data_IF_643600661835
#
_entry.id   IF_643600661835
#
_cell.length_a   1.000
_cell.length_b   1.000
_cell.length_c   1.000
_cell.angle_alpha   90.00
_cell.angle_beta   90.00
_cell.angle_gamma   90.00
#
_symmetry.space_group_name_H-M   'P 1'
#
loop_
_entity.id
_entity.type
_entity.pdbx_description
1 polymer ?
#
# COMPACT_ATOMS: atom_id res chain seq x y z
N UNK A 1 -1.63 35.64 3.25
CA UNK A 1 -0.21 35.07 3.09
C UNK A 1 0.54 34.54 1.64
N UNK A 2 1.68 34.37 1.48
CA UNK A 2 1.87 34.13 -0.27
C UNK A 2 2.18 32.59 0.23
N UNK A 3 1.91 31.43 -0.49
CA UNK A 3 1.79 30.26 -0.08
C UNK A 3 3.66 30.08 -0.87
N UNK A 4 4.31 29.24 0.27
CA UNK A 4 5.58 29.05 -0.61
C UNK A 4 5.21 27.53 -0.93
N UNK A 5 6.38 27.33 -1.97
CA UNK A 5 6.79 26.31 -2.83
C UNK A 5 8.10 25.62 -2.95
N UNK A 6 8.48 24.60 -2.86
CA UNK A 6 9.45 23.93 -2.90
C UNK A 6 9.66 22.50 -3.66
N UNK A 7 11.03 22.75 -4.48
CA UNK A 7 11.26 21.18 -5.61
C UNK A 7 12.57 20.97 -4.81
N UNK A 8 12.61 19.76 -4.70
CA UNK A 8 14.18 18.89 -4.38
C UNK A 8 14.15 18.13 -5.39
N UNK A 9 15.17 17.89 -6.44
CA UNK A 9 15.81 17.53 -7.07
C UNK A 9 17.29 16.30 -6.35
N UNK A 10 16.83 15.19 -5.74
CA UNK A 10 18.73 14.84 -5.29
C UNK A 10 19.30 13.26 -5.89
N UNK A 11 20.04 13.67 -6.92
CA UNK A 11 21.02 12.69 -7.25
C UNK A 11 21.86 12.48 -6.69
N UNK A 12 22.29 12.80 -5.18
CA UNK A 12 23.76 12.45 -4.52
C UNK A 12 23.72 11.66 -3.46
N UNK A 13 24.79 10.88 -3.44
CA UNK A 13 25.07 10.00 -2.07
C UNK A 13 24.44 10.34 -0.87
N UNK A 14 23.17 10.76 -0.47
CA UNK A 14 22.47 10.85 0.68
C UNK A 14 22.27 9.89 1.67
N UNK A 15 22.14 9.67 3.04
CA UNK A 15 21.50 8.86 3.72
C UNK A 15 20.05 9.22 3.84
N UNK A 16 19.38 11.09 3.38
CA UNK A 16 18.14 11.26 4.17
C UNK A 16 18.03 12.57 3.41
N UNK A 17 16.97 12.98 2.91
CA UNK A 17 17.10 13.81 2.10
C UNK A 17 15.33 14.79 2.88
N UNK A 18 14.66 16.14 2.66
CA UNK A 18 14.30 16.63 3.30
C UNK A 18 13.50 18.17 2.77
N UNK A 19 12.01 17.85 2.22
CA UNK A 19 11.65 18.94 1.20
C UNK A 19 10.27 19.24 1.95
N UNK A 20 10.01 20.19 2.31
CA UNK A 20 9.26 20.90 3.16
C UNK A 20 8.61 22.28 2.52
N UNK A 21 7.42 23.33 2.57
CA UNK A 21 7.12 23.95 2.76
C UNK A 21 5.47 24.24 2.27
N UNK A 22 4.28 25.04 2.26
CA UNK A 22 3.34 24.64 1.45
C UNK A 22 2.96 23.39 0.52
N UNK A 23 3.86 23.86 -0.45
CA UNK A 23 3.67 22.63 -1.55
C UNK A 23 4.95 22.22 -1.66
N UNK A 24 5.01 20.90 -1.99
CA UNK A 24 6.37 20.18 -2.29
C UNK A 24 6.45 18.94 -2.67
N UNK A 25 7.88 19.19 -3.46
CA UNK A 25 8.12 18.13 -4.60
C UNK A 25 9.52 17.73 -4.23
N UNK A 26 9.62 16.56 -4.32
CA UNK A 26 10.54 15.64 -3.96
C UNK A 26 11.27 14.78 -5.44
N UNK A 27 11.73 14.68 -5.45
CA UNK A 27 12.67 13.62 -6.56
C UNK A 27 13.87 13.16 -5.87
N UNK A 28 14.19 11.69 -5.54
CA UNK A 28 14.95 11.46 -4.80
C UNK A 28 15.30 9.84 -5.73
N UNK A 29 16.49 10.19 -6.33
CA UNK A 29 17.30 8.34 -6.55
C UNK A 29 18.68 8.19 -6.41
N UNK A 30 18.83 7.50 -5.36
CA UNK A 30 20.18 6.27 -5.00
C UNK A 30 20.00 5.48 -4.20
N UNK A 31 20.99 4.50 -3.85
CA UNK A 31 20.84 3.51 -3.17
C UNK A 31 20.52 4.03 -1.48
N UNK A 32 19.97 3.40 -0.92
CA UNK A 32 19.98 3.05 0.63
C UNK A 32 19.24 4.74 0.94
N UNK A 33 18.31 5.31 0.50
CA UNK A 33 17.46 6.93 0.88
C UNK A 33 16.92 6.66 1.64
N UNK A 34 16.45 7.57 2.66
CA UNK A 34 14.77 8.08 3.02
C UNK A 34 14.56 9.42 2.80
N UNK A 35 14.01 9.28 2.12
CA UNK A 35 13.09 10.42 1.60
C UNK A 35 12.17 11.24 1.99
N UNK A 36 11.93 12.68 2.69
CA UNK A 36 10.62 13.29 3.61
C UNK A 36 10.62 14.40 3.10
N UNK A 37 9.07 14.82 2.50
CA UNK A 37 8.27 15.63 1.94
C UNK A 37 6.92 15.45 2.45
N UNK A 38 7.01 17.25 2.86
CA UNK A 38 5.86 17.88 3.69
C UNK A 38 5.50 18.97 3.29
N UNK A 39 3.98 19.37 3.42
CA UNK A 39 3.32 20.54 3.14
C UNK A 39 1.95 20.20 3.00
N UNK A 40 0.92 21.10 2.48
CA UNK A 40 -0.60 21.09 2.45
C UNK A 40 -0.54 19.93 1.12
N UNK A 41 0.38 20.37 0.07
CA UNK A 41 0.42 19.51 -1.16
C UNK A 41 1.74 18.52 -1.52
N UNK A 42 1.75 17.62 -1.31
CA UNK A 42 3.04 17.00 -0.90
C UNK A 42 3.34 15.75 -1.66
N UNK A 43 4.21 16.15 -2.82
CA UNK A 43 4.56 14.93 -3.94
C UNK A 43 5.57 14.17 -3.68
N UNK A 44 5.90 13.03 -3.80
CA UNK A 44 7.74 12.28 -3.46
C UNK A 44 7.90 11.52 -4.44
N UNK A 45 8.77 10.85 -5.23
CA UNK A 45 8.90 9.97 -5.51
C UNK A 45 10.58 9.20 -5.44
N UNK A 46 10.56 7.95 -4.63
CA UNK A 46 12.19 7.93 -4.59
C UNK A 46 12.07 6.74 -4.92
N UNK A 47 13.57 6.22 -5.58
CA UNK A 47 13.85 5.36 -6.49
C UNK A 47 15.55 4.76 -6.22
N UNK A 48 15.81 3.88 -5.88
CA UNK A 48 16.73 2.69 -5.30
C UNK A 48 16.52 1.56 -5.12
N UNK A 49 17.74 1.15 -4.62
CA UNK A 49 17.93 -0.73 -4.07
C UNK A 49 16.67 -0.93 -2.94
N UNK A 50 16.84 0.15 -1.90
CA UNK A 50 16.34 -0.14 -0.53
C UNK A 50 15.85 1.27 -0.05
N UNK A 51 15.24 1.82 -0.77
CA UNK A 51 14.56 3.11 -0.56
C UNK A 51 13.23 3.16 0.60
N UNK A 52 13.49 4.08 1.30
CA UNK A 52 12.35 4.72 2.35
C UNK A 52 11.25 6.38 1.55
N UNK A 53 10.41 6.38 1.75
CA UNK A 53 9.83 7.77 1.62
C UNK A 53 9.32 7.51 2.85
N UNK A 54 8.75 8.99 3.04
CA UNK A 54 7.52 9.86 3.69
C UNK A 54 6.90 10.67 3.26
N UNK A 55 5.70 10.99 2.97
CA UNK A 55 4.98 12.30 2.30
C UNK A 55 3.58 12.13 3.45
N UNK A 56 3.90 13.65 3.90
CA UNK A 56 3.08 14.07 4.52
C UNK A 56 2.45 15.55 4.20
N UNK A 57 0.52 15.75 4.14
CA UNK A 57 0.22 16.90 3.75
C UNK A 57 -1.36 16.60 3.86
N UNK A 58 -2.07 17.57 3.52
CA UNK A 58 -3.79 17.60 3.00
C UNK A 58 -3.80 16.33 2.02
N UNK A 59 -3.30 16.63 0.89
CA UNK A 59 -2.93 15.82 -0.24
C UNK A 59 -1.94 15.74 -0.61
N UNK A 60 -1.41 14.59 -0.54
CA UNK A 60 -0.03 13.86 -0.05
C UNK A 60 -0.29 12.49 -0.90
N UNK A 61 0.70 12.43 -2.14
CA UNK A 61 0.94 11.17 -2.80
C UNK A 61 2.76 11.28 -2.43
N UNK A 62 2.81 10.04 -2.89
CA UNK A 62 4.36 9.37 -2.64
C UNK A 62 4.65 7.87 -3.33
N UNK A 63 5.77 8.01 -4.51
CA UNK A 63 5.76 6.58 -4.81
C UNK A 63 7.19 6.42 -4.08
N UNK A 64 7.69 4.94 -4.00
CA UNK A 64 9.14 4.35 -3.65
C UNK A 64 9.05 3.26 -4.56
N UNK A 65 10.08 2.73 -4.82
CA UNK A 65 10.71 2.32 -6.73
C UNK A 65 12.06 1.11 -6.06
N UNK A 66 12.04 -0.31 -5.67
CA UNK A 66 12.98 -0.33 -5.41
C UNK A 66 13.47 -2.23 -5.26
N UNK A 67 14.17 -2.58 -4.78
CA UNK A 67 14.45 -4.37 -4.42
C UNK A 67 13.59 -4.00 -2.90
N UNK A 68 13.88 -3.30 -1.99
CA UNK A 68 12.96 -3.14 -0.74
C UNK A 68 12.66 -1.75 -1.02
N UNK A 69 11.31 -1.51 -0.81
CA UNK A 69 10.59 -0.53 -1.20
C UNK A 69 9.82 -0.34 -0.04
N UNK A 70 9.57 1.21 0.64
CA UNK A 70 9.24 1.29 2.27
C UNK A 70 8.39 2.65 1.50
N UNK A 71 7.18 2.92 2.15
CA UNK A 71 6.78 4.56 2.01
C UNK A 71 5.26 4.86 2.97
N UNK A 72 5.47 5.73 3.15
CA UNK A 72 4.44 6.19 4.34
C UNK A 72 3.77 7.54 3.85
N UNK A 73 2.56 7.44 3.48
CA UNK A 73 1.85 8.63 2.95
C UNK A 73 0.67 9.09 4.01
N UNK A 74 0.32 10.61 4.90
CA UNK A 74 -0.50 10.92 5.33
C UNK A 74 -1.01 11.97 4.92
N UNK A 75 -2.58 12.17 5.21
CA UNK A 75 -3.48 13.16 4.71
C UNK A 75 -4.53 12.94 4.01
N UNK A 76 -6.00 13.99 4.62
CA UNK A 76 -7.02 13.49 3.92
C UNK A 76 -7.53 12.84 3.11
N UNK A 77 -6.70 13.29 1.57
CA UNK A 77 -6.72 12.29 0.87
C UNK A 77 -4.52 12.04 -0.05
N UNK A 78 -4.92 10.95 0.75
CA UNK A 78 -3.45 10.32 0.68
C UNK A 78 -3.90 9.22 -0.28
N UNK A 79 -2.10 9.34 -1.38
CA UNK A 79 -2.33 8.08 -2.23
C UNK A 79 -0.42 7.74 -1.42
N UNK A 80 -0.16 6.40 -2.20
CA UNK A 80 1.06 5.79 -2.22
C UNK A 80 1.49 4.35 -2.79
N UNK A 81 2.14 4.47 -3.34
CA UNK A 81 2.68 3.99 -4.62
C UNK A 81 3.83 3.11 -3.72
N UNK A 82 4.23 1.29 -3.87
CA UNK A 82 5.23 0.84 -3.72
C UNK A 82 5.58 -0.27 -4.41
N UNK A 83 6.72 -0.33 -5.12
CA UNK A 83 7.14 -1.78 -6.14
C UNK A 83 8.76 -2.06 -5.50
N UNK A 84 8.36 -3.05 -5.48
CA UNK A 84 9.54 -3.91 -5.30
C UNK A 84 9.45 -5.40 -5.32
N UNK A 85 10.46 -5.81 -4.71
CA UNK A 85 10.35 -7.74 -4.37
C UNK A 85 10.15 -7.74 -2.99
N UNK A 86 10.48 -7.05 -2.09
CA UNK A 86 9.60 -6.50 -0.82
C UNK A 86 9.43 -4.94 -0.76
N UNK A 87 7.79 -4.83 -1.05
CA UNK A 87 7.40 -3.66 -0.97
C UNK A 87 6.05 -3.29 0.52
N UNK A 88 6.60 -2.11 1.06
CA UNK A 88 5.56 -2.36 2.05
C UNK A 88 5.21 -0.49 2.29
N UNK A 89 3.56 -0.71 2.62
CA UNK A 89 2.86 0.82 2.39
C UNK A 89 2.50 0.78 3.94
N UNK A 90 2.26 2.26 4.76
CA UNK A 90 0.85 2.41 5.60
C UNK A 90 0.66 3.64 4.74
N UNK A 91 -0.67 3.89 4.11
CA UNK A 91 -1.92 5.25 3.79
C UNK A 91 -2.23 5.82 4.76
N UNK A 92 -2.73 6.95 5.14
CA UNK A 92 -3.49 6.94 6.41
C UNK A 92 -4.18 8.66 6.09
N UNK A 93 -5.59 8.22 5.94
CA UNK A 93 -6.59 9.22 6.00
C UNK A 93 -7.84 8.88 5.34
N UNK A 94 -8.94 9.69 5.29
CA UNK A 94 -10.09 9.67 4.85
C UNK A 94 -10.37 9.08 3.39
N UNK A 95 -10.09 10.05 1.89
CA UNK A 95 -10.01 9.40 1.04
C UNK A 95 -8.71 8.40 1.06
N UNK A 96 -8.05 7.65 0.97
CA UNK A 96 -6.55 7.23 0.86
C UNK A 96 -6.80 5.86 0.29
N UNK A 97 -5.97 5.65 -0.17
CA UNK A 97 -5.23 4.49 -1.36
C UNK A 97 -4.04 3.94 -1.42
N UNK A 98 -3.77 3.13 -0.83
CA UNK A 98 -2.32 2.59 -1.26
C UNK A 98 -2.31 0.95 -2.48
N UNK A 99 -1.15 0.85 -3.22
CA UNK A 99 -0.87 -0.18 -4.01
C UNK A 99 0.47 -0.42 -3.58
N UNK A 100 0.90 -1.68 -4.03
CA UNK A 100 1.83 -2.23 -3.56
C UNK A 100 1.59 -3.44 -4.70
N UNK A 101 2.92 -3.93 -5.20
CA UNK A 101 3.36 -4.69 -6.08
C UNK A 101 4.85 -5.39 -5.74
N UNK A 102 4.86 -7.10 -5.62
CA UNK A 102 5.85 -7.50 -4.45
C UNK A 102 5.55 -8.81 -4.84
N UNK A 103 6.75 -9.87 -4.66
CA UNK A 103 6.92 -11.03 -4.05
C UNK A 103 6.40 -11.45 -2.20
N UNK A 104 6.67 -10.13 -1.96
CA UNK A 104 6.23 -9.95 -0.12
C UNK A 104 6.37 -8.83 -0.06
N UNK A 105 4.90 -8.25 -1.10
CA UNK A 105 4.19 -7.10 -0.57
C UNK A 105 2.93 -6.96 0.53
N UNK A 106 3.32 -5.71 1.06
CA UNK A 106 2.54 -5.24 2.27
C UNK A 106 1.53 -4.01 2.49
N UNK A 107 0.68 -4.28 2.26
CA UNK A 107 -0.17 -2.85 1.67
C UNK A 107 -1.57 -2.34 3.16
N UNK A 108 -1.02 -1.77 3.70
CA UNK A 108 -1.82 -1.04 4.87
C UNK A 108 -2.24 -0.15 4.64
N UNK A 109 -3.57 0.33 4.45
CA UNK A 109 -4.78 1.54 4.38
C UNK A 109 -5.92 1.67 5.52
N UNK A 110 -5.20 2.72 6.05
CA UNK A 110 -6.11 3.03 7.21
C UNK A 110 -6.99 4.19 6.85
N UNK A 111 -8.51 4.72 7.34
CA UNK A 111 -9.35 5.89 6.66
C UNK A 111 -10.82 5.20 6.56
N UNK A 112 -11.61 6.35 6.33
CA UNK A 112 -13.22 6.05 5.13
C UNK A 112 -13.34 6.36 4.23
N UNK A 113 -13.68 5.29 3.63
CA UNK A 113 -13.58 5.00 2.09
C UNK A 113 -11.92 4.91 1.10
N UNK A 114 -11.34 4.12 2.46
CA UNK A 114 -9.98 4.07 1.87
C UNK A 114 -9.47 2.80 1.39
N UNK A 115 -8.53 2.52 -0.03
CA UNK A 115 -8.56 1.21 -0.04
C UNK A 115 -6.93 0.93 -0.28
N UNK A 116 -6.81 -0.58 -0.19
CA UNK A 116 -5.41 -1.39 -0.03
C UNK A 116 -5.39 -1.95 -1.50
N UNK A 117 -4.35 -2.74 -2.14
CA UNK A 117 -4.31 -3.62 -3.10
C UNK A 117 -2.69 -4.01 -3.17
N UNK A 118 -2.28 -5.30 -3.06
CA UNK A 118 -1.38 -5.51 -3.14
C UNK A 118 -1.74 -7.01 -4.36
N UNK A 119 -0.34 -7.16 -5.25
CA UNK A 119 -0.28 -7.79 -6.17
C UNK A 119 0.93 -8.81 -6.06
N UNK A 120 1.05 -9.81 -5.93
CA UNK A 120 2.28 -10.52 -6.43
C UNK A 120 1.98 -11.93 -4.98
N UNK A 121 2.81 -12.92 -5.09
CA UNK A 121 3.10 -13.76 -4.52
C UNK A 121 3.25 -13.37 -2.97
N UNK A 122 2.32 -14.06 -2.17
CA UNK A 122 2.90 -13.79 -0.40
C UNK A 122 2.20 -12.56 -0.13
N UNK A 123 1.43 -11.97 -0.67
CA UNK A 123 0.77 -10.07 -0.82
C UNK A 123 -0.28 -9.98 0.36
N UNK A 124 -0.07 -8.90 1.14
CA UNK A 124 -0.82 -8.59 2.31
C UNK A 124 -1.64 -7.38 1.89
N UNK A 125 -2.91 -7.64 1.46
CA UNK A 125 -3.84 -6.15 1.96
C UNK A 125 -4.43 -6.28 2.84
N UNK A 126 -4.33 -4.55 4.00
CA UNK A 126 -4.85 -4.29 5.20
C UNK A 126 -5.71 -3.42 4.79
N UNK A 127 -6.97 -3.33 5.21
CA UNK A 127 -7.68 -2.17 5.27
C UNK A 127 -8.69 -2.10 6.69
N UNK A 128 -8.45 -0.84 7.66
CA UNK A 128 -9.06 0.10 8.45
C UNK A 128 -9.85 0.79 8.28
N UNK A 129 -11.11 0.89 8.24
CA UNK A 129 -12.01 1.87 7.66
C UNK A 129 -13.27 1.19 7.38
N UNK A 130 -14.74 2.42 7.51
CA UNK A 130 -15.67 1.91 6.59
C UNK A 130 -15.90 1.96 5.58
N UNK A 131 -16.21 1.29 4.68
CA UNK A 131 -16.89 1.28 2.95
C UNK A 131 -15.01 1.05 2.32
N UNK A 132 -13.95 0.58 3.10
CA UNK A 132 -12.94 0.54 2.41
C UNK A 132 -12.72 -1.02 2.29
N UNK A 133 -11.83 -1.29 0.86
CA UNK A 133 -11.24 -2.14 0.15
C UNK A 133 -10.24 -3.32 0.78
N UNK A 134 -9.85 -3.88 0.79
CA UNK A 134 -8.81 -4.82 0.77
C UNK A 134 -8.79 -5.62 -0.70
N UNK A 135 -7.92 -5.60 -1.14
CA UNK A 135 -8.13 -6.14 -2.10
C UNK A 135 -6.61 -7.32 -2.23
N UNK A 136 -6.26 -8.56 -2.44
CA UNK A 136 -4.92 -9.20 -2.39
C UNK A 136 -4.74 -10.13 -3.49
N UNK A 137 -4.40 -9.78 -4.61
CA UNK A 137 -4.07 -10.67 -5.90
C UNK A 137 -2.71 -11.17 -6.39
N UNK A 138 -2.42 -13.06 -5.57
CA UNK A 138 -0.96 -13.45 -5.66
C UNK A 138 -1.56 -14.74 -5.18
N UNK A 139 -1.06 -15.43 -5.32
CA UNK A 139 -0.62 -17.22 -5.02
C UNK A 139 -0.24 -16.49 -3.42
N UNK A 140 -0.63 -17.26 -2.23
CA UNK A 140 -0.59 -17.04 -0.64
C UNK A 140 -0.87 -15.56 -0.33
N UNK A 141 -1.79 -15.02 -1.22
CA UNK A 141 -1.96 -13.60 -0.46
C UNK A 141 -3.16 -14.22 0.07
N UNK A 142 -3.21 -12.73 1.28
CA UNK A 142 -3.71 -12.68 2.28
C UNK A 142 -4.71 -11.12 2.37
N UNK A 143 -5.75 -10.98 2.84
CA UNK A 143 -6.80 -9.77 2.80
C UNK A 143 -7.37 -9.78 4.62
N UNK A 144 -7.38 -8.75 4.67
CA UNK A 144 -8.11 -8.60 6.05
C UNK A 144 -8.83 -6.78 6.20
N UNK A 145 -9.50 -7.10 6.66
CA UNK A 145 -10.99 -5.39 6.63
C UNK A 145 -11.77 -5.54 7.55
N UNK A 146 -11.57 -3.93 8.20
CA UNK A 146 -12.28 -3.78 9.54
C UNK A 146 -13.65 -3.73 9.26
N UNK A 147 -14.49 -2.71 8.21
CA UNK A 147 -15.57 -2.32 8.04
C UNK A 147 -15.90 -2.20 7.07
N UNK A 148 -15.44 -3.16 5.93
CA UNK A 148 -15.33 -2.78 4.74
C UNK A 148 -15.47 -4.46 3.67
N UNK A 149 -14.76 -4.45 2.86
CA UNK A 149 -14.72 -5.41 1.55
C UNK A 149 -13.57 -6.13 2.10
N UNK A 150 -13.47 -7.56 1.58
CA UNK A 150 -11.79 -8.41 0.96
C UNK A 150 -12.52 -8.68 -0.17
N UNK A 151 -11.14 -8.58 -1.12
CA UNK A 151 -11.30 -8.80 -2.67
C UNK A 151 -10.01 -10.20 -2.70
N UNK A 152 -10.60 -11.40 -2.92
CA UNK A 152 -9.01 -12.46 -2.90
C UNK A 152 -9.19 -13.45 -4.13
N UNK A 153 -8.11 -13.23 -4.40
CA UNK A 153 -8.07 -14.62 -5.60
C UNK A 153 -7.55 -16.04 -5.45
N UNK A 154 -8.62 -16.75 -5.93
CA UNK A 154 -7.90 -18.12 -5.59
C UNK A 154 -7.31 -18.46 -7.14
N UNK A 155 -6.22 -19.45 -7.07
CA UNK A 155 -5.49 -19.75 -8.22
C UNK A 155 -5.70 -21.67 -8.37
N UNK A 156 -5.35 -21.72 -9.53
CA UNK A 156 -5.27 -23.05 -10.38
C UNK A 156 -3.74 -24.01 -9.43
N UNK A 157 -4.10 -25.25 -9.69
CA UNK A 157 -2.50 -26.01 -9.24
C UNK A 157 -1.54 -25.05 -9.94
N UNK A 158 -1.51 -24.76 -10.55
CA UNK A 158 -0.56 -24.28 -11.43
C UNK A 158 -0.08 -22.97 -10.25
N UNK A 159 -0.72 -22.57 -10.16
CA UNK A 159 -0.01 -21.30 -8.90
C UNK A 159 -0.42 -19.84 -9.46
N UNK A 160 -0.09 -20.18 -10.82
CA UNK A 160 -0.27 -18.60 -11.79
C UNK A 160 -1.77 -18.36 -12.56
N UNK A 161 -2.60 -19.21 -12.86
CA UNK A 161 -3.82 -18.83 -13.25
C UNK A 161 -5.02 -18.62 -12.30
N UNK A 162 -5.41 -17.20 -12.75
CA UNK A 162 -6.84 -16.93 -11.36
C UNK A 162 -7.51 -18.12 -12.27
N UNK A 163 -8.23 -18.52 -10.96
CA UNK A 163 -9.42 -19.87 -11.29
C UNK A 163 -10.63 -18.77 -11.09
N UNK A 164 -11.01 -18.53 -9.97
CA UNK A 164 -12.11 -17.20 -9.27
C UNK A 164 -11.49 -16.45 -8.84
N UNK A 165 -12.13 -15.43 -8.15
CA UNK A 165 -11.93 -13.85 -7.90
C UNK A 165 -13.20 -13.94 -6.47
N UNK A 166 -12.69 -13.87 -5.30
CA UNK A 166 -13.76 -13.82 -4.19
C UNK A 166 -14.03 -12.38 -4.03
N UNK A 167 -14.99 -11.90 -3.80
CA UNK A 167 -15.41 -10.90 -3.04
C UNK A 167 -16.59 -10.43 -2.10
N UNK A 168 -16.13 -9.95 -0.72
CA UNK A 168 -17.30 -10.37 0.10
C UNK A 168 -17.30 -9.10 0.92
N UNK A 169 -17.97 -8.66 1.58
CA UNK A 169 -18.47 -7.62 2.91
C UNK A 169 -18.05 -8.49 4.22
N UNK A 170 -17.12 -7.72 5.10
CA UNK A 170 -17.26 -8.24 6.32
C UNK A 170 -18.40 -8.70 6.97
N UNK A 171 -18.45 -9.92 7.47
CA UNK A 171 -19.65 -10.19 7.85
C UNK A 171 -20.42 -11.45 6.99
N UNK A 172 -19.73 -11.14 5.84
CA UNK A 172 -20.34 -12.11 5.26
C UNK A 172 -19.46 -13.67 4.85
N UNK A 173 -19.72 -14.31 3.75
CA UNK A 173 -18.96 -15.52 3.60
C UNK A 173 -18.57 -15.90 1.94
N UNK A 174 -17.16 -16.07 2.33
CA UNK A 174 -16.59 -17.43 1.42
C UNK A 174 -16.18 -18.66 1.49
N UNK A 175 -17.05 -19.45 0.50
CA UNK A 175 -16.73 -20.76 0.72
C UNK A 175 -17.22 -21.03 1.43
N UNK A 176 -18.17 -20.38 2.48
CA UNK A 176 -18.79 -21.06 3.95
C UNK A 176 -18.28 -20.67 4.73
N UNK A 177 -17.05 -19.68 4.97
CA UNK A 177 -16.02 -19.16 6.21
C UNK A 177 -16.66 -17.81 6.07
N UNK A 178 -17.15 -17.54 7.66
CA UNK A 178 -17.63 -15.94 7.72
C UNK A 178 -16.06 -15.06 7.57
N UNK A 179 -16.42 -13.81 7.10
CA UNK A 179 -15.38 -12.45 7.56
C UNK A 179 -15.21 -11.94 8.34
N UNK A 180 -14.48 -12.75 9.70
CA UNK A 180 -14.31 -11.76 10.51
C UNK A 180 -13.65 -10.34 10.87
N UNK A 181 -14.00 -9.66 11.92
CA UNK A 181 -13.20 -7.89 12.09
C UNK A 181 -11.66 -8.16 12.15
N UNK A 182 -11.34 -7.57 11.78
CA UNK A 182 -9.54 -8.01 11.47
C UNK A 182 -8.59 -8.86 11.76
N UNK A 183 -9.14 -9.91 11.02
CA UNK A 183 -8.92 -11.27 10.77
C UNK A 183 -8.36 -11.51 9.34
N UNK A 184 -7.53 -11.98 8.87
CA UNK A 184 -6.46 -12.37 7.79
C UNK A 184 -7.15 -13.69 7.22
N UNK A 185 -7.50 -13.31 5.88
CA UNK A 185 -7.88 -14.36 5.02
C UNK A 185 -7.00 -15.12 3.47
N UNK A 186 -6.82 -16.24 3.57
CA UNK A 186 -6.36 -16.85 2.28
C UNK A 186 -6.72 -18.10 1.87
N UNK A 187 -6.04 -18.34 0.99
CA UNK A 187 -5.76 -19.74 0.58
C UNK A 187 -4.76 -20.44 1.19
N UNK A 188 -4.97 -21.81 2.05
CA UNK A 188 -3.56 -22.58 2.21
C UNK A 188 -2.98 -23.11 0.97
N UNK A 189 -2.07 -23.78 1.53
CA UNK A 189 -1.40 -24.63 0.83
C UNK A 189 -1.81 -25.87 -0.17
N UNK A 190 -3.67 -26.13 0.49
CA UNK A 190 -4.16 -27.35 -0.37
C UNK A 190 -5.47 -26.55 -1.16
N UNK A 191 -5.39 -25.32 -1.14
CA UNK A 191 -6.48 -24.85 -1.98
C UNK A 191 -7.29 -24.79 -0.80
N UNK A 192 -7.89 -24.37 0.24
CA UNK A 192 -8.58 -24.31 1.05
C UNK A 192 -8.57 -23.06 1.75
N UNK A 193 -9.96 -22.53 1.44
CA UNK A 193 -9.71 -20.54 1.90
C UNK A 193 -10.16 -21.31 3.83
N UNK A 194 -9.46 -20.07 4.05
CA UNK A 194 -9.53 -20.11 5.77
C UNK A 194 -8.91 -18.42 6.21
N UNK A 195 -9.55 -18.70 7.68
CA UNK A 195 -8.32 -17.76 8.21
C UNK A 195 -7.42 -18.50 8.43
N UNK A 196 -5.98 -17.61 8.58
CA UNK A 196 -4.67 -17.61 8.32
C UNK A 196 -3.81 -17.57 9.76
#
# INVERSE_FOLDING_TARGET
MKKETKHSIITEDILSSRTEEDSSHSVVMREKTYSFTYGDNSHSVTMGKEDHGYTEGKNSHGVVMGEFAGISTKGDSSHGVAMGECADIGTYGKNSHGVTTGKRATNFTEGENSHSITMGTYADSITEGKNSVSCALGYGSIASAQKGFIVIAEYEEDKKTIKKIHAVKVGEKILGVVIDVDESYGFDENGFFRKI
#
